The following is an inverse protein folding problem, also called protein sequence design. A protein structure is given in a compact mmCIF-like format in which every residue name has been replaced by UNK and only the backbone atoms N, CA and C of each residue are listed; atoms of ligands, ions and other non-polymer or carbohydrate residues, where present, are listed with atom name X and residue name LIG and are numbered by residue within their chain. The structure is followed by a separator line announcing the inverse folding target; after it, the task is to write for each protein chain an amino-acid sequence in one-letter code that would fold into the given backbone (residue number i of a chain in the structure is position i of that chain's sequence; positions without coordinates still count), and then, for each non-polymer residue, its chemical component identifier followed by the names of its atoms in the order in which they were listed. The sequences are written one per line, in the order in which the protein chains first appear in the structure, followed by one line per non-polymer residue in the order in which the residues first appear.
data_IF_942390439317
#
_entry.id   IF_942390439317
#
_cell.length_a   1.000
_cell.length_b   1.000
_cell.length_c   1.000
_cell.angle_alpha   90.00
_cell.angle_beta   90.00
_cell.angle_gamma   90.00
#
_symmetry.space_group_name_H-M   'P 1'
#
loop_
_entity.id
_entity.type
_entity.pdbx_description
1 polymer ?
#
# COMPACT_ATOMS: atom_id res chain seq x y z
N UNK A 1 -8.55 10.07 -1.02
CA UNK A 1 -10.09 9.20 -1.39
C UNK A 1 -11.16 9.50 -0.23
N UNK A 2 -12.29 9.82 -0.95
CA UNK A 2 -13.18 10.90 0.16
C UNK A 2 -14.31 9.32 0.64
N UNK A 3 -13.81 9.15 1.95
CA UNK A 3 -13.98 7.77 2.49
C UNK A 3 -15.55 8.44 3.04
N UNK A 4 -16.33 7.38 2.19
CA UNK A 4 -18.09 7.44 2.18
C UNK A 4 -18.27 5.85 2.83
N UNK A 5 -19.71 5.99 3.40
CA UNK A 5 -19.80 4.61 3.61
C UNK A 5 -20.29 3.13 2.53
N UNK A 6 -20.65 4.03 1.00
CA UNK A 6 -20.28 3.32 -0.03
C UNK A 6 -18.94 2.59 0.06
N UNK A 7 -17.84 3.62 -0.09
CA UNK A 7 -16.43 3.24 0.06
C UNK A 7 -16.14 2.32 0.47
N UNK A 8 -16.14 2.31 2.05
CA UNK A 8 -16.02 1.26 2.88
C UNK A 8 -16.59 -0.09 2.78
N UNK A 9 -17.92 0.13 2.25
CA UNK A 9 -18.93 -1.26 1.91
C UNK A 9 -18.19 -2.05 0.97
N UNK A 10 -17.61 -1.43 -0.10
CA UNK A 10 -16.95 -1.50 -1.36
C UNK A 10 -15.61 -2.37 -1.05
N UNK A 11 -15.08 -1.50 -0.12
CA UNK A 11 -14.08 -2.66 0.78
C UNK A 11 -14.26 -3.53 1.24
N UNK A 12 -14.82 -3.86 1.99
CA UNK A 12 -15.43 -4.62 2.75
C UNK A 12 -15.49 -5.91 1.77
N UNK A 13 -16.55 -6.05 1.10
CA UNK A 13 -16.92 -6.57 -0.43
C UNK A 13 -15.42 -7.47 -0.96
N UNK A 14 -15.06 -6.49 -1.40
CA UNK A 14 -13.41 -6.52 -2.16
C UNK A 14 -12.34 -7.42 -1.52
N UNK A 15 -12.28 -7.29 0.09
CA UNK A 15 -11.48 -8.31 0.62
C UNK A 15 -12.18 -9.38 1.14
N UNK A 16 -13.66 -9.37 1.24
CA UNK A 16 -13.86 -10.80 1.33
C UNK A 16 -14.11 -11.70 0.06
N UNK A 17 -14.05 -10.91 -1.46
CA UNK A 17 -14.07 -11.85 -2.50
C UNK A 17 -12.50 -12.21 -2.92
N UNK A 18 -11.79 -11.29 -2.29
CA UNK A 18 -10.36 -12.07 -2.11
C UNK A 18 -9.94 -13.15 -1.32
N UNK A 19 -10.71 -13.18 -0.28
CA UNK A 19 -10.07 -14.05 0.84
C UNK A 19 -11.40 -15.58 -0.02
N UNK A 20 -12.61 -14.61 -0.71
CA UNK A 20 -12.72 -16.33 -1.42
C UNK A 20 -12.21 -16.64 -2.40
N UNK A 21 -11.43 -16.30 -3.09
CA UNK A 21 -10.81 -16.84 -4.27
C UNK A 21 -9.60 -17.66 -3.63
N UNK A 22 -8.76 -16.90 -2.83
CA UNK A 22 -7.57 -17.31 -2.06
C UNK A 22 -7.93 -19.18 -1.40
N UNK A 23 -9.10 -18.77 -0.42
CA UNK A 23 -9.62 -19.95 -0.33
C UNK A 23 -10.00 -21.15 -0.97
N UNK A 24 -10.99 -20.93 -2.57
CA UNK A 24 -10.81 -21.62 -3.53
C UNK A 24 -9.84 -21.91 -3.84
N UNK A 25 -9.22 -21.32 -4.25
CA UNK A 25 -7.48 -21.76 -4.94
C UNK A 25 -6.94 -23.08 -4.27
N UNK A 26 -6.78 -22.90 -2.94
CA UNK A 26 -6.30 -24.22 -1.76
C UNK A 26 -7.20 -25.04 -1.56
N UNK A 27 -8.47 -24.90 -2.30
CA UNK A 27 -9.68 -26.04 -2.05
C UNK A 27 -9.58 -26.73 -3.49
N UNK A 28 -8.49 -26.15 -4.67
CA UNK A 28 -8.67 -26.88 -5.75
C UNK A 28 -7.64 -27.39 -5.88
N UNK A 29 -6.38 -26.79 -5.06
CA UNK A 29 -4.88 -27.57 -5.14
C UNK A 29 -4.43 -26.40 -3.78
N UNK A 30 -4.12 -27.61 -2.90
CA UNK A 30 -3.73 -27.34 -1.44
C UNK A 30 -1.69 -26.67 -1.57
N UNK A 31 -1.06 -26.72 -2.57
CA UNK A 31 -0.06 -26.29 -3.31
C UNK A 31 -0.01 -25.25 -3.69
N UNK A 32 -1.01 -24.59 -3.88
CA UNK A 32 -1.16 -23.63 -4.53
C UNK A 32 -0.15 -22.16 -4.24
N UNK A 33 -0.18 -21.50 -4.58
CA UNK A 33 0.63 -19.75 -4.20
C UNK A 33 -0.03 -18.34 -3.97
N UNK A 34 -0.93 -18.25 -3.32
CA UNK A 34 -2.14 -17.25 -4.10
C UNK A 34 -1.05 -15.85 -2.47
N UNK A 35 -0.94 -14.69 -3.83
CA UNK A 35 -0.80 -13.48 -3.02
C UNK A 35 -1.72 -12.30 -3.31
N UNK A 36 -1.43 -11.68 -2.54
CA UNK A 36 -2.55 -10.30 -3.00
C UNK A 36 -0.98 -9.40 -3.81
N UNK A 37 -1.95 -8.20 -4.31
CA UNK A 37 -1.32 -7.03 -5.00
C UNK A 37 -1.87 -6.02 -4.43
N UNK A 38 -0.72 -5.36 -4.16
CA UNK A 38 -1.15 -3.61 -3.78
C UNK A 38 -0.02 -2.67 -3.76
N UNK A 39 -0.72 -1.75 -3.94
CA UNK A 39 -0.04 -0.41 -4.43
C UNK A 39 0.86 -0.04 -3.33
N UNK A 40 2.64 -0.19 -3.28
CA UNK A 40 2.84 1.31 -1.92
C UNK A 40 3.65 2.62 -2.45
N UNK A 41 2.94 3.16 -1.40
CA UNK A 41 3.25 4.91 -1.26
C UNK A 41 4.02 4.96 0.09
N UNK A 42 5.27 4.87 -0.71
CA UNK A 42 6.42 4.93 0.31
C UNK A 42 6.49 6.42 0.72
N UNK A 43 6.44 7.03 2.18
CA UNK A 43 5.93 8.24 2.79
C UNK A 43 7.74 8.34 3.53
N UNK A 44 8.18 9.07 3.55
CA UNK A 44 9.35 9.90 4.54
C UNK A 44 8.91 10.94 5.31
N UNK A 45 9.21 11.21 6.66
CA UNK A 45 9.39 11.83 6.69
C UNK A 45 10.01 13.59 6.23
N UNK A 46 9.23 14.71 6.01
CA UNK A 46 10.36 15.81 5.54
C UNK A 46 11.35 16.22 6.23
N UNK A 47 11.23 16.17 7.71
CA UNK A 47 11.33 16.79 8.59
C UNK A 47 11.67 15.82 10.12
N UNK A 48 12.63 16.10 10.59
CA UNK A 48 12.98 15.27 12.31
C UNK A 48 11.69 15.92 13.40
N UNK A 49 10.74 16.29 12.68
CA UNK A 49 9.41 17.08 14.20
C UNK A 49 8.92 16.19 13.98
N UNK A 50 8.64 15.42 15.20
CA UNK A 50 7.78 14.63 15.90
C UNK A 50 6.26 14.27 14.85
N UNK A 51 5.50 15.58 14.31
CA UNK A 51 4.49 15.49 13.81
C UNK A 51 5.18 14.90 12.54
N UNK A 52 5.81 15.35 11.69
CA UNK A 52 5.77 15.21 10.35
C UNK A 52 6.22 13.23 10.08
N UNK A 53 7.14 12.88 11.68
CA UNK A 53 7.33 11.29 11.45
C UNK A 53 6.01 10.94 11.77
N UNK A 54 4.92 11.20 12.46
CA UNK A 54 4.14 10.59 12.99
C UNK A 54 2.73 10.54 11.74
N UNK A 55 2.84 11.73 11.16
CA UNK A 55 1.85 11.95 9.56
C UNK A 55 2.62 10.96 8.76
N UNK A 56 3.88 10.65 8.84
CA UNK A 56 4.29 10.13 7.20
C UNK A 56 4.06 8.69 7.64
N UNK A 57 4.28 8.05 8.97
CA UNK A 57 4.12 6.15 10.02
C UNK A 57 2.47 5.99 9.41
N UNK A 58 1.84 7.32 9.61
CA UNK A 58 -0.19 7.27 9.78
C UNK A 58 -0.47 6.84 8.37
N UNK A 59 0.57 7.93 7.34
CA UNK A 59 0.33 7.72 5.64
C UNK A 59 0.32 6.46 4.92
N UNK A 60 1.87 5.76 5.63
CA UNK A 60 1.78 4.21 5.46
C UNK A 60 1.13 3.22 6.17
N UNK A 61 0.64 3.57 7.26
CA UNK A 61 -0.84 2.25 7.48
C UNK A 61 -2.19 2.55 7.18
N UNK A 62 -2.11 4.13 6.36
CA UNK A 62 -3.41 3.75 5.77
C UNK A 62 -3.53 3.72 4.18
N UNK A 63 -2.41 3.89 3.57
CA UNK A 63 -2.44 4.06 2.07
C UNK A 63 -1.17 2.67 1.61
N UNK A 64 -0.95 1.84 2.20
CA UNK A 64 -0.13 0.63 2.02
C UNK A 64 -0.38 -0.28 2.80
N UNK A 65 -0.32 -0.13 4.40
CA UNK A 65 0.09 -1.62 5.52
C UNK A 65 -1.81 -2.28 5.43
N UNK A 66 -3.03 -1.00 5.84
CA UNK A 66 -4.02 -1.54 6.04
C UNK A 66 -4.73 -2.37 5.03
N UNK A 67 -4.08 -2.52 3.66
CA UNK A 67 -4.44 -3.26 2.72
C UNK A 67 -3.64 -4.77 2.73
N UNK A 68 -2.83 -4.58 2.98
CA UNK A 68 -1.75 -5.56 3.17
C UNK A 68 -2.18 -6.57 4.14
N UNK A 69 -2.03 -5.83 5.37
CA UNK A 69 -2.55 -6.35 6.69
C UNK A 69 -3.90 -7.55 6.64
N UNK A 70 -4.97 -6.96 6.31
CA UNK A 70 -6.20 -7.48 6.27
C UNK A 70 -6.13 -8.67 5.37
N UNK A 71 -5.56 -8.52 4.47
CA UNK A 71 -5.27 -10.12 3.45
C UNK A 71 -4.07 -11.15 3.77
N UNK A 72 -2.96 -10.74 4.38
CA UNK A 72 -2.14 -11.65 5.32
C UNK A 72 -2.60 -11.87 6.53
N UNK A 73 -3.33 -11.27 7.11
CA UNK A 73 -3.91 -11.59 8.63
C UNK A 73 -5.08 -12.29 8.69
N UNK A 74 -5.85 -12.58 7.48
CA UNK A 74 -7.28 -12.44 7.28
C UNK A 74 -8.40 -11.69 8.30
N UNK A 75 -7.99 -10.40 9.11
CA UNK A 75 -9.01 -9.78 10.14
C UNK A 75 -9.05 -8.06 9.65
N UNK A 76 -9.70 -7.22 9.71
CA UNK A 76 -9.69 -5.91 10.18
C UNK A 76 -8.60 -5.87 11.57
N UNK A 77 -7.22 -5.32 11.14
CA UNK A 77 -6.68 -4.76 12.32
C UNK A 77 -7.32 -4.06 13.34
N UNK A 78 -6.85 -3.58 14.72
CA UNK A 78 -7.77 -2.71 15.43
C UNK A 78 -6.94 -1.45 15.06
N UNK A 79 -5.93 -0.73 14.42
CA UNK A 79 -6.35 0.60 13.85
C UNK A 79 -6.89 0.94 12.87
N UNK A 80 -6.84 -0.73 11.98
CA UNK A 80 -7.79 -0.12 10.38
C UNK A 80 -9.43 0.05 10.98
N UNK A 81 -9.77 -0.71 11.99
CA UNK A 81 -10.98 -0.27 13.04
C UNK A 81 -11.24 1.44 13.53
N UNK A 82 -9.85 1.44 14.07
CA UNK A 82 -10.05 3.29 14.80
C UNK A 82 -9.80 3.76 13.53
N UNK A 83 -8.94 3.88 12.30
CA UNK A 83 -8.99 4.71 11.38
C UNK A 83 -10.93 4.96 10.94
N UNK A 84 -11.52 4.08 10.78
CA UNK A 84 -12.70 4.04 10.12
C UNK A 84 -13.66 4.76 11.18
N UNK A 85 -13.29 4.10 12.03
CA UNK A 85 -14.34 5.24 13.64
C UNK A 85 -13.74 6.46 13.71
N UNK A 86 -12.53 6.75 13.60
CA UNK A 86 -12.47 8.91 13.38
C UNK A 86 -12.69 9.10 12.19
N UNK A 87 -13.10 8.62 11.24
CA UNK A 87 -13.74 9.55 10.02
C UNK A 87 -15.56 8.93 10.22
N UNK A 88 -15.88 8.62 11.20
CA UNK A 88 -17.35 8.62 11.24
C UNK A 88 -18.06 7.62 11.02
N UNK A 89 -17.33 6.41 10.62
CA UNK A 89 -17.79 5.41 10.28
C UNK A 89 -17.86 4.19 10.94
N UNK A 90 -18.58 3.20 10.56
CA UNK A 90 -18.29 1.79 11.23
C UNK A 90 -18.09 0.56 10.17
N UNK A 91 -17.44 -0.35 10.47
CA UNK A 91 -16.96 -1.94 9.75
C UNK A 91 -18.33 -2.43 10.59
N UNK A 92 -19.27 -3.04 9.65
CA UNK A 92 -20.33 -3.66 9.49
C UNK A 92 -20.36 -5.06 8.66
N UNK A 93 -19.47 -5.98 9.18
CA UNK A 93 -18.42 -7.24 8.84
C UNK A 93 -19.31 -8.44 9.69
N UNK A 94 -20.33 -8.88 8.14
CA UNK A 94 -20.97 -10.61 9.02
C UNK A 94 -20.20 -11.29 9.56
N UNK A 95 -20.35 -12.49 10.81
CA UNK A 95 -19.73 -13.14 11.30
C UNK A 95 -19.40 -14.15 9.93
N UNK A 96 -19.71 -14.30 9.35
CA UNK A 96 -19.87 -15.40 7.52
C UNK A 96 -18.37 -14.89 7.10
N UNK A 97 -18.42 -13.48 7.09
CA UNK A 97 -17.41 -12.95 6.16
C UNK A 97 -15.99 -13.02 7.34
N UNK A 98 -16.52 -12.88 8.51
CA UNK A 98 -14.72 -12.98 9.25
C UNK A 98 -14.42 -14.23 8.94
N UNK A 99 -14.96 -14.96 8.95
CA UNK A 99 -14.56 -16.57 9.14
C UNK A 99 -13.92 -16.94 7.67
N UNK A 100 -14.19 -16.35 6.37
CA UNK A 100 -14.28 -16.65 5.06
C UNK A 100 -12.53 -15.70 5.07
N UNK A 101 -12.57 -14.98 5.87
CA UNK A 101 -11.10 -13.83 5.73
C UNK A 101 -10.14 -14.57 6.58
N UNK A 102 -10.78 -15.44 7.66
CA UNK A 102 -9.72 -15.86 8.10
C UNK A 102 -9.13 -17.01 7.87
N UNK A 103 -9.86 -18.05 7.00
CA UNK A 103 -9.26 -18.90 5.83
C UNK A 103 -8.64 -19.06 4.43
N UNK A 104 -9.22 -17.60 4.12
CA UNK A 104 -8.39 -17.26 2.93
C UNK A 104 -7.69 -15.65 3.01
N UNK A 105 -6.35 -16.17 3.84
CA UNK A 105 -5.32 -15.70 3.53
C UNK A 105 -4.45 -16.11 2.83
N UNK A 106 -3.54 -14.93 1.99
CA UNK A 106 -2.57 -15.30 1.38
C UNK A 106 -1.57 -15.39 1.82
N UNK A 107 -0.87 -16.23 0.87
CA UNK A 107 0.80 -16.95 1.39
C UNK A 107 1.71 -15.82 0.79
N UNK A 108 1.61 -15.07 0.27
CA UNK A 108 2.86 -13.84 -0.14
C UNK A 108 1.74 -12.43 -0.35
N UNK A 109 2.60 -11.36 -0.16
CA UNK A 109 2.53 -9.96 -0.67
C UNK A 109 2.88 -9.62 -2.04
N UNK A 110 2.44 -9.58 -2.89
CA UNK A 110 2.75 -9.03 -4.11
C UNK A 110 2.52 -7.64 -4.09
N UNK A 111 3.48 -6.41 -5.03
CA UNK A 111 3.35 -5.26 -4.78
C UNK A 111 3.75 -4.52 -6.15
N UNK A 112 3.59 -2.97 -6.30
CA UNK A 112 4.08 -2.62 -7.21
C UNK A 112 4.62 -1.17 -6.36
N UNK A 113 5.66 -0.67 -7.28
CA UNK A 113 6.29 0.47 -6.26
C UNK A 113 7.38 1.11 -7.41
N UNK A 114 7.29 2.29 -7.29
CA UNK A 114 7.36 3.16 -8.72
C UNK A 114 8.27 4.40 -8.24
N UNK A 115 7.74 4.94 -6.79
CA UNK A 115 8.58 5.85 -6.48
C UNK A 115 8.22 6.28 -4.95
N UNK A 116 8.34 7.26 -4.09
CA UNK A 116 8.21 7.79 -3.02
C UNK A 116 8.10 9.43 -2.58
N UNK A 117 8.01 9.61 -1.90
CA UNK A 117 7.48 11.20 -1.30
C UNK A 117 8.10 11.46 0.11
N UNK A 118 7.81 12.67 0.62
CA UNK A 118 7.98 13.19 1.81
C UNK A 118 6.10 13.66 2.62
N UNK A 119 6.36 13.81 3.54
CA UNK A 119 5.09 13.97 4.60
C UNK A 119 5.35 15.02 5.65
N UNK A 120 4.86 16.46 5.59
CA UNK A 120 4.83 17.29 6.68
C UNK A 120 3.73 17.79 6.63
N UNK A 121 3.61 18.50 8.12
CA UNK A 121 2.77 19.41 8.34
C UNK A 121 2.49 20.32 7.88
N UNK A 122 4.03 21.11 7.36
CA UNK A 122 3.84 22.42 6.25
C UNK A 122 2.98 22.42 5.19
N UNK A 123 2.08 23.60 4.96
CA UNK A 123 0.93 23.60 4.18
C UNK A 123 1.65 24.12 2.79
N UNK A 124 3.00 25.10 3.40
CA UNK A 124 4.00 25.60 1.87
C UNK A 124 4.84 24.89 0.90
N UNK A 125 4.98 23.34 1.90
CA UNK A 125 5.76 22.37 0.98
C UNK A 125 5.70 22.56 -0.43
N UNK A 126 6.46 21.98 -1.30
CA UNK A 126 6.50 21.73 -2.72
C UNK A 126 6.09 20.16 -2.80
N UNK A 127 5.10 20.17 -3.83
CA UNK A 127 4.49 18.85 -4.21
C UNK A 127 4.70 18.30 -5.10
N UNK A 128 4.90 16.97 -5.18
CA UNK A 128 5.54 16.01 -6.53
C UNK A 128 4.30 16.25 -7.54
N UNK A 129 4.67 16.01 -8.81
CA UNK A 129 4.36 15.77 -9.51
C UNK A 129 4.01 14.84 -9.79
N UNK A 130 3.28 14.68 -11.20
CA UNK A 130 2.57 13.04 -11.55
C UNK A 130 1.97 12.58 -10.99
N UNK A 131 1.13 11.44 -11.60
CA UNK A 131 -0.07 10.67 -11.46
C UNK A 131 -0.31 9.30 -10.65
N UNK A 132 0.71 9.21 -10.37
CA UNK A 132 0.57 7.56 -9.32
C UNK A 132 0.21 8.08 -8.12
N UNK A 133 1.46 8.71 -7.24
CA UNK A 133 1.01 9.71 -5.95
C UNK A 133 1.22 10.92 -5.63
N UNK A 134 0.43 11.64 -5.48
CA UNK A 134 0.89 13.26 -4.73
C UNK A 134 1.11 13.17 -3.48
N UNK A 135 2.04 13.86 -3.56
CA UNK A 135 2.92 13.73 -1.80
C UNK A 135 3.58 15.38 -1.88
N UNK A 136 4.74 15.43 -0.39
CA UNK A 136 5.33 16.51 -0.51
C UNK A 136 6.89 16.03 -1.53
N UNK A 137 7.41 17.00 -2.12
CA UNK A 137 8.86 16.47 -2.36
C UNK A 137 10.02 16.07 -1.61
N UNK A 138 10.54 15.30 -1.86
CA UNK A 138 11.65 14.98 -1.00
C UNK A 138 13.08 15.55 -1.74
N UNK A 139 13.10 16.54 -1.09
CA UNK A 139 14.88 17.20 -1.89
C UNK A 139 15.75 16.79 -1.83
N UNK A 140 15.99 15.34 -1.69
CA UNK A 140 17.18 14.94 -1.68
C UNK A 140 17.14 13.68 -2.94
N UNK A 141 15.76 13.86 -3.48
CA UNK A 141 15.25 12.42 -4.74
C UNK A 141 15.74 13.30 -5.92
N UNK A 142 16.54 12.50 -7.46
CA UNK A 142 15.94 12.85 -8.18
C UNK A 142 14.60 12.73 -8.71
N UNK A 143 14.36 13.65 -10.22
CA UNK A 143 13.10 13.44 -10.83
C UNK A 143 13.06 12.58 -12.16
N UNK A 144 11.67 12.37 -12.54
CA UNK A 144 12.29 11.92 -13.85
C UNK A 144 11.06 12.62 -14.78
N UNK A 145 11.39 12.05 -15.77
CA UNK A 145 10.66 13.24 -16.96
C UNK A 145 9.07 13.49 -16.48
N UNK A 146 8.11 12.10 -16.12
CA UNK A 146 7.15 12.10 -15.76
C UNK A 146 6.59 13.23 -14.65
N UNK A 147 7.95 13.24 -14.12
CA UNK A 147 7.70 14.32 -12.49
C UNK A 147 7.77 13.13 -10.70
N UNK A 148 8.17 12.03 -11.76
CA UNK A 148 8.28 10.93 -10.28
C UNK A 148 9.43 10.27 -9.33
N UNK A 149 9.54 10.86 -8.57
CA UNK A 149 10.74 11.00 -7.65
C UNK A 149 11.44 9.39 -7.60
N UNK A 150 12.90 9.97 -8.00
CA UNK A 150 13.74 7.99 -8.40
C UNK A 150 14.14 7.80 -7.02
N UNK A 151 13.41 6.81 -6.51
CA UNK A 151 14.01 5.97 -5.12
C UNK A 151 14.25 4.56 -5.12
N UNK A 152 15.87 4.59 -5.39
CA UNK A 152 15.72 2.78 -5.48
C UNK A 152 15.83 2.52 -3.87
N UNK A 153 16.45 3.19 -2.74
CA UNK A 153 16.52 3.41 -1.79
C UNK A 153 14.75 2.79 -0.66
N UNK A 154 14.23 3.52 -1.16
CA UNK A 154 12.44 3.20 -0.84
C UNK A 154 12.30 2.02 -1.29
N UNK A 155 12.26 1.45 -2.35
CA UNK A 155 12.29 -0.17 -2.88
C UNK A 155 12.61 -1.54 -1.74
N UNK A 156 14.45 -1.02 -1.17
CA UNK A 156 14.67 -1.83 -0.36
C UNK A 156 13.80 -1.38 1.60
N UNK A 157 13.36 -0.34 1.28
CA UNK A 157 12.80 0.15 2.48
C UNK A 157 11.74 -0.70 2.82
N UNK A 158 10.71 -0.67 1.75
CA UNK A 158 9.41 -1.39 1.57
C UNK A 158 9.35 -2.48 1.88
N UNK A 159 10.18 -3.34 1.16
CA UNK A 159 11.15 -4.73 1.06
C UNK A 159 11.49 -4.76 2.77
N UNK A 160 12.12 -4.26 3.61
CA UNK A 160 12.44 -4.94 4.67
C UNK A 160 10.88 -4.66 5.58
N UNK A 161 10.33 -3.50 5.54
CA UNK A 161 8.84 -3.11 6.15
C UNK A 161 8.00 -4.58 5.95
N UNK A 162 7.75 -4.94 4.79
CA UNK A 162 6.84 -5.45 4.50
C UNK A 162 7.42 -7.15 5.26
N UNK A 163 8.78 -6.99 4.85
CA UNK A 163 9.45 -8.96 5.38
C UNK A 163 8.98 -8.55 6.89
N UNK A 164 9.86 -7.70 7.93
CA UNK A 164 9.75 -7.66 9.62
C UNK A 164 8.32 -7.54 9.56
N UNK A 165 7.02 -7.33 8.78
CA UNK A 165 5.64 -7.02 9.39
C UNK A 165 5.01 -8.41 9.47
N UNK A 166 5.34 -9.20 8.11
CA UNK A 166 4.85 -10.52 7.87
C UNK A 166 5.38 -11.57 7.93
N UNK A 167 6.85 -11.57 7.78
CA UNK A 167 7.56 -12.94 7.60
C UNK A 167 6.81 -14.12 6.38
N UNK A 168 6.89 -13.44 5.15
CA UNK A 168 6.24 -14.39 4.38
C UNK A 168 7.02 -13.93 2.91
N UNK A 169 7.15 -14.60 2.00
CA UNK A 169 7.65 -14.26 0.75
C UNK A 169 7.19 -13.01 0.22
N UNK A 170 8.06 -12.23 -0.35
CA UNK A 170 7.68 -10.92 -0.92
C UNK A 170 7.49 -11.12 -2.71
N UNK A 171 7.16 -10.42 -3.52
CA UNK A 171 6.65 -10.39 -5.04
C UNK A 171 6.85 -8.64 -5.78
N UNK A 172 7.90 -8.19 -6.11
CA UNK A 172 7.48 -7.46 -6.97
C UNK A 172 7.08 -7.75 -8.05
N UNK A 173 5.50 -7.44 -8.28
CA UNK A 173 5.18 -7.69 -9.50
C UNK A 173 5.14 -6.54 -10.29
N UNK A 174 5.35 -5.24 -9.78
CA UNK A 174 5.48 -4.22 -10.66
C UNK A 174 6.83 -2.72 -10.16
N UNK A 175 7.37 -2.54 -11.10
CA UNK A 175 8.43 -1.60 -10.93
C UNK A 175 8.54 -1.11 -12.31
N UNK A 176 8.98 0.19 -12.25
CA UNK A 176 9.32 1.24 -13.24
C UNK A 176 9.53 2.58 -12.93
N UNK A 177 10.36 3.43 -14.09
CA UNK A 177 10.47 4.70 -14.02
C UNK A 177 9.70 5.19 -15.27
N UNK A 178 8.89 6.69 -14.87
CA UNK A 178 8.56 7.22 -16.13
C UNK A 178 9.07 8.30 -16.76
N UNK A 179 9.64 7.24 -17.75
CA UNK A 179 10.23 7.97 -19.01
C UNK A 179 9.93 8.05 -20.71
N UNK A 180 10.30 8.96 -21.65
CA UNK A 180 9.80 8.48 -22.72
C UNK A 180 10.18 7.61 -23.31
N UNK A 181 9.68 6.65 -24.20
CA UNK A 181 10.38 5.80 -24.54
C UNK A 181 11.30 6.08 -25.96
N UNK A 182 11.50 7.42 -26.38
CA UNK A 182 12.28 7.92 -27.29
C UNK A 182 13.76 7.66 -26.87
N UNK A 183 13.92 8.35 -25.55
CA UNK A 183 14.92 8.12 -25.04
C UNK A 183 15.94 6.68 -24.61
N UNK A 184 14.87 5.50 -24.80
CA UNK A 184 15.41 4.35 -24.43
C UNK A 184 16.65 3.73 -25.69
N UNK A 185 15.95 4.12 -26.57
CA UNK A 185 17.26 3.74 -28.41
C UNK A 185 18.13 4.82 -29.01
N UNK A 186 18.34 6.01 -28.16
CA UNK A 186 19.77 6.32 -27.94
C UNK A 186 20.92 6.30 -27.52
N UNK A 187 21.24 4.75 -26.48
CA UNK A 187 22.13 4.57 -25.64
C UNK A 187 22.64 3.12 -26.15
N UNK A 188 21.85 3.03 -27.67
CA UNK A 188 22.71 1.55 -28.08
C UNK A 188 23.84 2.06 -29.38
#
# INVERSE_FOLDING_TARGET
MILNKEAIRQHIIKFVASAKAVKLGHEIDPENKIGCMVLTLVKYPMTAKPEDVELAEQMMREKTFAFSDIQVRGYYPHYVKKIVERKGFKLDIREEDLQVMKQGKVDFVGFSYYSSSASTTDQSAEMTEGNVSKGVKNPYLATSEWGWQIDAKGLRYILNRFYERYEVPLFIVENGLGYNVNLMFKCM
#
